data_IF_140527356867
#
_entry.id   IF_140527356867
#
_cell.length_a   1.000
_cell.length_b   1.000
_cell.length_c   1.000
_cell.angle_alpha   90.00
_cell.angle_beta   90.00
_cell.angle_gamma   90.00
#
_symmetry.space_group_name_H-M   'P 1'
#
loop_
_entity.id
_entity.type
_entity.pdbx_description
1 polymer ?
#
# COMPACT_ATOMS: atom_id res chain seq x y z
N UNK A 1 -19.88 -0.97 -5.85
CA UNK A 1 -18.84 -0.96 -4.17
C UNK A 1 -19.63 -1.58 -3.10
N UNK A 2 -19.13 -2.88 -2.25
CA UNK A 2 -19.53 -3.16 -1.82
C UNK A 2 -19.78 -2.50 -0.29
N UNK A 3 -20.81 -2.70 0.62
CA UNK A 3 -20.88 -1.56 1.57
C UNK A 3 -20.58 -2.63 2.64
N UNK A 4 -19.41 -2.00 3.31
CA UNK A 4 -18.22 -2.62 4.32
C UNK A 4 -19.40 -2.36 5.90
N UNK A 5 -19.40 -3.47 6.59
CA UNK A 5 -20.20 -3.22 8.15
C UNK A 5 -19.19 -2.10 9.44
N UNK A 6 -19.72 -1.97 9.98
CA UNK A 6 -17.83 -1.17 11.00
C UNK A 6 -17.21 -1.89 11.44
N UNK A 7 -17.01 -3.27 11.21
CA UNK A 7 -16.13 -3.99 11.88
C UNK A 7 -15.34 -4.38 10.25
N UNK A 8 -15.54 -4.50 9.34
CA UNK A 8 -14.77 -4.43 8.14
C UNK A 8 -14.24 -3.37 7.94
N UNK A 9 -15.12 -2.15 7.97
CA UNK A 9 -14.42 -0.41 7.39
C UNK A 9 -12.94 -0.40 8.45
N UNK A 10 -13.35 -1.15 10.06
CA UNK A 10 -12.21 -1.24 10.95
C UNK A 10 -10.52 -1.51 10.75
N UNK A 11 -11.24 -2.96 10.35
CA UNK A 11 -10.13 -3.99 9.78
C UNK A 11 -9.40 -3.10 8.47
N UNK A 12 -10.14 -3.09 7.66
CA UNK A 12 -9.65 -2.47 6.28
C UNK A 12 -8.79 -1.06 6.89
N UNK A 13 -8.97 -0.13 7.55
CA UNK A 13 -8.77 1.21 8.34
C UNK A 13 -7.58 1.09 8.80
N UNK A 14 -7.35 -0.16 9.66
CA UNK A 14 -6.20 -1.11 10.34
C UNK A 14 -5.31 -1.43 9.43
N UNK A 15 -5.33 -2.03 8.44
CA UNK A 15 -4.46 -2.69 6.99
C UNK A 15 -3.97 -1.71 6.53
N UNK A 16 -4.98 -0.66 6.01
CA UNK A 16 -3.94 0.64 5.56
C UNK A 16 -2.93 1.78 6.51
N UNK A 17 -3.45 1.73 7.80
CA UNK A 17 -2.41 2.17 8.91
C UNK A 17 -1.17 1.00 8.77
N UNK A 18 -1.31 0.02 8.62
CA UNK A 18 0.19 -0.86 8.75
C UNK A 18 0.77 -1.01 7.24
N UNK A 19 -0.38 -0.70 5.77
CA UNK A 19 0.53 -0.59 5.02
C UNK A 19 1.22 0.83 4.68
N UNK A 20 0.81 1.70 5.37
CA UNK A 20 1.43 2.95 5.36
C UNK A 20 2.70 2.74 6.03
N UNK A 21 3.22 2.54 7.11
CA UNK A 21 4.68 2.56 8.14
C UNK A 21 5.29 1.22 7.34
N UNK A 22 4.49 0.27 6.69
CA UNK A 22 5.60 -0.70 5.85
C UNK A 22 5.92 -0.26 5.07
N UNK A 23 4.95 0.97 3.86
CA UNK A 23 5.66 1.09 3.30
C UNK A 23 6.91 2.43 3.49
N UNK A 24 6.70 3.13 3.91
CA UNK A 24 7.62 4.00 4.83
C UNK A 24 9.07 3.31 4.88
N UNK A 25 9.25 2.40 5.65
CA UNK A 25 10.45 1.78 6.60
C UNK A 25 10.73 1.24 5.16
N UNK A 26 10.14 0.40 4.19
CA UNK A 26 10.67 0.09 3.07
C UNK A 26 11.43 0.92 2.06
N UNK A 27 10.51 2.07 1.71
CA UNK A 27 11.27 2.83 1.08
C UNK A 27 12.30 3.29 1.74
N UNK A 28 12.81 4.19 3.33
CA UNK A 28 13.95 4.13 3.42
C UNK A 28 15.10 2.71 3.34
N UNK A 29 14.60 1.81 3.15
CA UNK A 29 15.53 0.57 3.47
C UNK A 29 15.90 0.85 1.59
N UNK A 30 15.38 0.33 0.62
CA UNK A 30 15.64 0.55 -0.85
C UNK A 30 16.12 1.74 -1.00
N UNK A 31 16.22 2.93 -0.03
CA UNK A 31 16.89 4.50 -0.71
C UNK A 31 18.34 4.62 0.01
N UNK A 32 18.73 3.41 0.92
CA UNK A 32 19.25 3.40 1.41
C UNK A 32 20.98 3.10 1.39
N UNK A 33 21.24 2.54 0.15
CA UNK A 33 22.42 2.72 -0.41
C UNK A 33 23.03 3.94 -1.37
N UNK A 34 22.26 5.16 -1.64
CA UNK A 34 22.24 6.22 -1.71
C UNK A 34 22.19 7.79 -1.05
N UNK A 35 21.49 7.06 0.21
CA UNK A 35 21.42 8.02 1.57
C UNK A 35 22.25 9.39 1.44
N UNK A 36 23.32 9.47 1.39
CA UNK A 36 24.20 10.32 1.23
C UNK A 36 24.39 11.30 0.33
N UNK A 37 24.13 10.57 -0.99
CA UNK A 37 23.87 11.19 -2.73
C UNK A 37 22.71 12.15 -2.73
N UNK A 38 22.79 13.17 -3.64
CA UNK A 38 21.85 13.84 -4.25
C UNK A 38 20.61 13.07 -5.05
N UNK A 39 20.82 11.88 -5.66
CA UNK A 39 19.48 10.94 -6.21
C UNK A 39 18.85 10.67 -4.86
N UNK A 40 19.17 10.41 -3.37
CA UNK A 40 18.69 9.95 -2.18
C UNK A 40 16.80 10.97 -2.73
N UNK A 41 16.77 12.01 -2.55
CA UNK A 41 15.11 12.13 -2.61
C UNK A 41 14.35 11.31 -3.98
N UNK A 42 15.14 11.09 -5.16
CA UNK A 42 14.51 11.08 -6.39
C UNK A 42 14.40 9.31 -6.11
N UNK A 43 15.34 8.85 -5.81
CA UNK A 43 15.24 7.45 -5.24
C UNK A 43 13.91 7.29 -4.36
N UNK A 44 14.00 7.58 -3.23
CA UNK A 44 13.29 7.47 -1.83
C UNK A 44 11.43 7.91 -2.28
N UNK A 45 11.79 8.87 -3.15
CA UNK A 45 9.90 9.48 -4.00
C UNK A 45 9.37 8.47 -4.88
N UNK A 46 10.28 8.19 -5.30
CA UNK A 46 10.01 6.98 -6.72
C UNK A 46 10.03 5.70 -6.16
N UNK A 47 10.20 5.25 -4.95
CA UNK A 47 9.74 4.05 -3.98
C UNK A 47 8.06 3.98 -3.44
N UNK A 48 7.97 5.59 -2.82
CA UNK A 48 6.57 5.50 -2.20
C UNK A 48 5.68 5.74 -3.68
N UNK A 49 5.99 6.59 -5.00
CA UNK A 49 5.00 6.61 -6.18
C UNK A 49 4.99 5.12 -6.03
N UNK A 50 5.55 4.17 -6.96
CA UNK A 50 5.47 2.99 -7.09
C UNK A 50 4.45 1.51 -6.07
N UNK A 51 4.82 1.98 -4.82
CA UNK A 51 4.12 1.42 -4.05
C UNK A 51 2.65 1.53 -3.48
N UNK A 52 2.85 3.14 -4.17
CA UNK A 52 1.32 3.49 -4.00
C UNK A 52 0.32 3.49 -4.99
N UNK A 53 1.23 2.91 -6.50
CA UNK A 53 0.39 2.50 -7.48
C UNK A 53 -0.12 1.59 -7.33
N UNK A 54 0.94 0.55 -7.07
CA UNK A 54 0.49 -1.23 -6.88
C UNK A 54 -0.94 -1.11 -5.47
N UNK A 55 -0.68 -0.12 -4.38
CA UNK A 55 -1.49 -0.74 -3.42
C UNK A 55 -3.20 0.28 -3.80
N UNK A 56 -2.67 0.97 -4.55
CA UNK A 56 -4.28 1.73 -5.15
C UNK A 56 -5.04 0.44 -6.15
N UNK A 57 -4.30 -0.28 -7.02
CA UNK A 57 -4.70 -1.32 -7.64
C UNK A 57 -5.11 -2.53 -6.74
N UNK A 58 -4.76 -2.99 -6.21
CA UNK A 58 -4.95 -3.74 -4.90
C UNK A 58 -6.22 -3.54 -4.49
N UNK A 59 -6.45 -2.61 -4.23
CA UNK A 59 -7.60 -1.78 -3.61
C UNK A 59 -8.64 -1.87 -4.33
N UNK A 60 -8.68 -1.48 -5.91
CA UNK A 60 -9.39 -1.46 -6.77
C UNK A 60 -9.89 -2.76 -7.20
N UNK A 61 -8.99 -4.10 -6.97
CA UNK A 61 -9.60 -5.28 -7.10
C UNK A 61 -9.92 -5.86 -6.20
N UNK A 62 -10.09 -5.23 -4.79
CA UNK A 62 -10.66 -5.97 -3.83
C UNK A 62 -12.29 -4.95 -3.74
N UNK A 63 -12.30 -4.11 -4.56
CA UNK A 63 -13.76 -3.82 -4.95
C UNK A 63 -14.19 -4.73 -6.31
N UNK A 64 -13.82 -5.39 -6.95
CA UNK A 64 -14.23 -5.58 -8.34
C UNK A 64 -14.94 -7.04 -7.72
N UNK A 65 -14.37 -8.01 -6.83
CA UNK A 65 -14.60 -9.16 -6.24
C UNK A 65 -16.04 -9.37 -6.65
N UNK A 66 -15.82 -10.65 -7.47
CA UNK A 66 -17.60 -11.09 -7.74
C UNK A 66 -17.99 -12.49 -6.15
N UNK A 67 -16.44 -12.94 -5.75
CA UNK A 67 -16.70 -13.97 -4.83
C UNK A 67 -15.48 -13.74 -3.70
N UNK A 68 -15.99 -13.98 -2.46
CA UNK A 68 -15.07 -14.04 -1.36
C UNK A 68 -13.95 -15.16 -1.10
N UNK A 69 -13.56 -15.65 -2.58
CA UNK A 69 -12.32 -16.77 -2.22
C UNK A 69 -11.83 -16.82 -3.22
N UNK A 70 -11.20 -15.87 -3.15
CA UNK A 70 -9.96 -15.30 -4.00
C UNK A 70 -8.80 -14.57 -2.91
N UNK A 71 -7.31 -15.10 -3.17
CA UNK A 71 -6.66 -14.05 -2.95
C UNK A 71 -6.59 -12.35 -2.67
N UNK A 72 -6.79 -11.72 -2.28
CA UNK A 72 -6.91 -9.91 -2.34
C UNK A 72 -8.48 -9.63 -2.45
N UNK A 73 -9.81 -10.21 -2.38
CA UNK A 73 -10.94 -9.62 -2.03
C UNK A 73 -11.75 -9.78 -1.05
N UNK A 74 -11.88 -8.56 -0.93
CA UNK A 74 -13.14 -9.05 0.29
C UNK A 74 -14.39 -9.06 0.24
#
# INVERSE_FOLDING_TARGET
>A
MKELNPTEKLQLKEAQRAWIQYKEKDCQFQSSPVLKGSLYPFVHNACLVEKTENRIKELQDMQECRSGNEPGCL
#
